data_IF_403841286546
#
_entry.id   IF_403841286546
#
_cell.length_a   1.000
_cell.length_b   1.000
_cell.length_c   1.000
_cell.angle_alpha   90.00
_cell.angle_beta   90.00
_cell.angle_gamma   90.00
#
_symmetry.space_group_name_H-M   'P 1'
#
loop_
_entity.id
_entity.type
_entity.pdbx_description
1 polymer ?
#
# COMPACT_ATOMS: atom_id res chain seq x y z
N UNK A 1 -29.87 -19.57 -1.72
CA UNK A 1 -28.29 -20.80 -1.96
C UNK A 1 -27.54 -20.50 -0.85
N UNK A 2 -27.13 -20.91 -0.28
CA UNK A 2 -25.63 -21.23 0.86
C UNK A 2 -24.90 -20.34 0.06
N UNK A 3 -23.83 -19.62 0.10
CA UNK A 3 -23.41 -18.98 -0.18
C UNK A 3 -21.99 -19.80 -0.75
N UNK A 4 -21.40 -20.71 -1.41
CA UNK A 4 -20.39 -21.65 -1.25
C UNK A 4 -18.94 -21.37 -0.62
N UNK A 5 -18.44 -21.64 0.07
CA UNK A 5 -16.99 -21.43 0.95
C UNK A 5 -16.06 -20.76 -0.54
N UNK A 6 -15.89 -19.15 -0.16
CA UNK A 6 -15.37 -18.90 -1.41
C UNK A 6 -13.48 -18.98 -0.52
N UNK A 7 -13.40 -19.24 0.85
CA UNK A 7 -11.99 -19.46 1.54
C UNK A 7 -11.66 -20.94 1.72
N UNK A 8 -10.14 -21.04 1.09
CA UNK A 8 -9.68 -22.23 1.07
C UNK A 8 -10.06 -23.16 1.96
N UNK A 9 -9.29 -23.94 2.16
CA UNK A 9 -8.72 -25.19 3.33
C UNK A 9 -10.79 -25.61 4.06
N UNK A 10 -11.82 -24.75 3.81
CA UNK A 10 -13.29 -24.93 4.29
C UNK A 10 -13.10 -23.51 5.52
N UNK A 11 -12.05 -22.92 5.19
CA UNK A 11 -12.13 -21.43 6.31
C UNK A 11 -13.26 -20.82 6.51
N UNK A 12 -13.75 -20.23 7.66
CA UNK A 12 -15.13 -19.29 7.48
C UNK A 12 -14.63 -18.05 7.52
N UNK A 13 -13.92 -17.28 6.96
CA UNK A 13 -13.52 -16.23 7.14
C UNK A 13 -11.82 -15.82 6.46
N UNK A 14 -11.23 -14.78 6.41
CA UNK A 14 -9.69 -14.63 5.66
C UNK A 14 -9.92 -13.70 6.73
N UNK A 15 -8.98 -13.26 7.31
CA UNK A 15 -8.10 -11.78 8.19
C UNK A 15 -6.33 -11.62 7.91
N UNK A 16 -6.69 -10.36 6.92
CA UNK A 16 -5.25 -9.59 6.11
C UNK A 16 -5.10 -8.80 7.67
N UNK A 17 -4.00 -8.92 8.21
CA UNK A 17 -3.34 -7.61 8.88
C UNK A 17 -2.02 -7.12 7.56
N UNK A 18 -2.57 -5.57 7.73
CA UNK A 18 -2.25 -4.51 6.56
C UNK A 18 -1.50 -3.68 7.29
N UNK A 19 -0.45 -2.91 7.16
CA UNK A 19 0.10 -1.65 7.60
C UNK A 19 0.45 -0.17 6.34
N UNK A 20 -0.21 1.02 6.51
CA UNK A 20 0.37 1.57 5.43
C UNK A 20 1.37 2.57 6.15
N UNK A 21 2.32 2.09 5.49
CA UNK A 21 3.54 2.57 5.58
C UNK A 21 4.12 4.09 5.50
N UNK A 22 3.53 5.00 5.79
CA UNK A 22 3.12 6.56 5.49
C UNK A 22 4.36 7.17 6.13
N UNK A 23 4.99 7.18 7.12
CA UNK A 23 6.09 7.64 8.05
C UNK A 23 6.10 9.46 7.78
N UNK A 24 6.76 10.18 7.46
CA UNK A 24 6.77 11.70 7.49
C UNK A 24 5.78 12.05 5.71
N UNK A 25 5.34 11.31 5.17
CA UNK A 25 4.81 11.58 3.69
C UNK A 25 3.20 11.59 3.86
N UNK A 26 2.61 11.30 5.35
CA UNK A 26 1.52 11.51 6.01
C UNK A 26 0.92 12.93 6.06
N UNK A 27 2.44 13.56 6.48
CA UNK A 27 2.25 14.97 6.65
C UNK A 27 3.17 15.97 5.52
N UNK A 28 3.94 15.13 4.78
CA UNK A 28 4.55 16.17 3.97
C UNK A 28 3.66 16.06 2.55
N UNK A 29 2.99 15.20 1.94
CA UNK A 29 2.48 14.54 0.60
C UNK A 29 1.83 15.94 0.30
N UNK A 30 1.01 16.43 1.38
CA UNK A 30 0.18 18.01 0.95
C UNK A 30 0.86 18.99 1.48
N UNK A 31 1.76 19.00 2.65
CA UNK A 31 1.86 20.49 3.34
C UNK A 31 3.64 19.88 3.17
N UNK A 32 4.73 20.33 1.88
CA UNK A 32 6.47 20.22 1.89
C UNK A 32 6.69 20.85 3.21
N UNK A 33 6.24 22.11 3.68
CA UNK A 33 6.65 22.99 4.52
C UNK A 33 7.05 22.27 5.92
N UNK A 34 6.28 20.54 6.36
CA UNK A 34 6.98 20.14 7.64
C UNK A 34 8.05 19.43 7.48
N UNK A 35 8.58 19.24 6.04
CA UNK A 35 10.33 19.15 6.32
C UNK A 35 10.51 20.01 7.13
N UNK A 36 10.63 21.44 7.58
CA UNK A 36 11.37 22.33 8.74
C UNK A 36 10.28 22.16 9.95
N UNK A 37 9.63 21.42 10.12
CA UNK A 37 8.97 21.48 11.65
C UNK A 37 9.33 20.06 12.42
N UNK A 38 10.37 20.12 13.00
CA UNK A 38 11.06 19.19 13.84
C UNK A 38 9.91 18.22 14.25
N UNK A 39 9.30 18.57 15.04
CA UNK A 39 7.85 17.87 16.11
C UNK A 39 7.23 17.50 15.26
N UNK A 40 6.48 17.90 14.27
CA UNK A 40 5.83 17.00 12.80
C UNK A 40 7.09 15.95 12.24
N UNK A 41 8.22 16.29 11.82
CA UNK A 41 8.99 15.22 10.96
C UNK A 41 9.64 13.93 11.59
N UNK A 42 9.66 14.91 13.15
CA UNK A 42 10.20 13.15 14.32
C UNK A 42 8.86 12.28 14.37
N UNK A 43 7.27 12.38 14.28
CA UNK A 43 6.71 11.60 14.36
C UNK A 43 7.08 10.75 13.13
N UNK A 44 6.25 11.80 11.85
CA UNK A 44 6.84 10.59 10.67
C UNK A 44 8.51 9.58 10.68
N UNK A 45 9.26 10.25 11.27
CA UNK A 45 10.83 9.14 11.30
C UNK A 45 10.73 8.64 12.62
N UNK A 46 9.89 8.42 12.94
CA UNK A 46 9.71 7.34 14.17
C UNK A 46 9.64 5.99 14.20
N UNK A 47 9.17 5.42 12.92
CA UNK A 47 8.75 4.47 12.37
C UNK A 47 10.19 3.76 11.95
N UNK A 48 11.47 4.99 10.98
CA UNK A 48 12.56 4.12 10.79
C UNK A 48 13.77 4.04 12.04
N UNK A 49 13.54 5.55 12.89
CA UNK A 49 14.46 5.54 13.86
C UNK A 49 14.32 4.79 15.02
N UNK A 50 13.08 4.51 15.54
CA UNK A 50 12.82 3.08 16.64
C UNK A 50 12.80 1.83 15.98
N UNK A 51 12.68 1.29 14.93
CA UNK A 51 13.05 0.36 14.04
C UNK A 51 11.79 -0.44 14.08
N UNK A 52 10.36 0.72 13.69
CA UNK A 52 9.27 0.16 14.35
C UNK A 52 8.77 -1.35 13.32
N UNK A 53 9.62 -1.35 12.10
CA UNK A 53 9.70 -2.29 10.38
C UNK A 53 9.88 -3.53 11.21
N UNK A 54 11.25 -3.75 11.39
CA UNK A 54 11.74 -4.83 12.08
C UNK A 54 11.28 -5.69 13.36
N UNK A 55 10.75 -4.67 14.32
CA UNK A 55 9.92 -5.06 15.54
C UNK A 55 8.67 -5.94 14.98
N UNK A 56 7.68 -5.58 13.60
CA UNK A 56 6.62 -6.14 13.28
C UNK A 56 7.10 -7.11 12.64
N UNK A 57 8.34 -7.20 11.47
CA UNK A 57 8.74 -8.53 11.28
C UNK A 57 9.19 -9.20 11.69
N UNK A 58 9.48 -9.65 13.19
CA UNK A 58 9.92 -10.20 14.34
C UNK A 58 8.85 -10.74 14.83
N UNK A 59 7.86 -10.25 15.17
CA UNK A 59 6.98 -10.55 15.78
C UNK A 59 5.93 -11.79 14.62
N UNK A 60 5.70 -10.74 13.56
CA UNK A 60 5.26 -11.48 12.25
C UNK A 60 5.66 -13.21 12.35
N UNK A 61 6.98 -13.22 12.46
CA UNK A 61 8.10 -14.69 12.47
C UNK A 61 7.42 -15.07 13.43
N UNK A 62 7.51 -14.77 14.71
CA UNK A 62 7.36 -15.40 15.80
C UNK A 62 5.49 -16.11 15.34
N UNK A 63 5.00 -15.60 14.95
CA UNK A 63 3.28 -15.99 14.38
C UNK A 63 3.29 -17.00 13.63
N UNK A 64 4.40 -17.21 12.69
CA UNK A 64 4.49 -17.88 11.23
C UNK A 64 3.10 -16.97 10.45
N UNK A 65 3.61 -15.56 10.74
CA UNK A 65 2.28 -14.90 9.55
C UNK A 65 3.18 -14.22 8.64
N UNK A 66 1.80 -13.78 7.78
CA UNK A 66 2.75 -12.99 6.32
C UNK A 66 1.97 -11.69 6.58
N UNK A 67 2.09 -10.83 5.91
CA UNK A 67 0.96 -9.48 6.08
C UNK A 67 1.49 -8.43 4.83
N UNK A 68 0.60 -7.40 4.55
CA UNK A 68 0.96 -6.75 3.29
C UNK A 68 1.45 -5.31 4.01
N UNK A 69 2.39 -4.59 3.34
CA UNK A 69 3.02 -3.23 3.55
C UNK A 69 2.54 -2.26 2.24
N UNK A 70 1.41 -1.26 2.49
CA UNK A 70 1.52 -0.71 1.28
C UNK A 70 2.29 0.84 1.68
N UNK A 71 3.31 0.60 0.71
CA UNK A 71 4.61 1.51 0.60
C UNK A 71 4.19 2.85 -0.39
N UNK A 72 4.33 3.88 -0.02
CA UNK A 72 4.64 5.07 -0.33
C UNK A 72 6.10 5.41 -0.67
N UNK A 73 5.93 5.33 -2.24
CA UNK A 73 6.80 5.15 -3.07
C UNK A 73 8.38 5.63 -2.90
N UNK A 74 8.27 7.16 -2.06
CA UNK A 74 9.41 7.82 -1.75
C UNK A 74 9.90 7.46 -0.37
N UNK A 75 9.19 6.45 0.42
CA UNK A 75 9.63 5.58 1.42
C UNK A 75 10.56 4.39 0.68
N UNK A 76 9.95 3.88 -0.11
CA UNK A 76 10.95 2.62 -1.04
C UNK A 76 12.24 3.11 -1.59
N UNK A 77 12.41 4.27 -2.47
CA UNK A 77 13.19 5.33 -2.79
C UNK A 77 14.54 5.41 -1.23
N UNK A 78 13.98 5.96 -0.24
CA UNK A 78 14.62 6.49 1.03
C UNK A 78 14.81 5.36 1.92
N UNK A 79 14.71 4.32 1.90
CA UNK A 79 14.74 2.98 2.87
C UNK A 79 14.75 1.80 2.28
N UNK A 80 15.20 1.90 1.03
CA UNK A 80 15.11 0.28 0.19
C UNK A 80 15.52 -0.78 1.03
N UNK A 81 16.82 -0.98 2.23
CA UNK A 81 17.22 -1.41 3.23
C UNK A 81 16.16 -2.18 3.84
N UNK A 82 15.03 -1.52 4.07
CA UNK A 82 13.98 -1.54 4.87
C UNK A 82 12.70 -2.52 4.09
N UNK A 83 12.79 -2.29 2.65
CA UNK A 83 11.68 -2.90 1.86
C UNK A 83 12.42 -4.38 1.33
N UNK A 84 14.03 -4.05 1.23
CA UNK A 84 14.32 -5.77 1.20
C UNK A 84 14.50 -6.57 2.25
N UNK A 85 14.12 -6.12 3.25
CA UNK A 85 14.09 -6.88 4.72
C UNK A 85 12.37 -7.55 4.77
N UNK A 86 11.65 -6.64 4.03
CA UNK A 86 10.16 -6.52 4.41
C UNK A 86 9.92 -8.25 3.30
N UNK A 87 10.34 -8.15 1.91
CA UNK A 87 10.15 -8.78 0.76
C UNK A 87 11.03 -10.67 1.14
N UNK A 88 12.32 -9.76 2.07
CA UNK A 88 13.14 -11.20 2.36
C UNK A 88 12.63 -12.38 3.33
N UNK A 89 11.75 -11.54 4.23
CA UNK A 89 10.48 -12.31 5.05
C UNK A 89 9.41 -12.88 4.17
N UNK A 90 9.18 -12.74 3.32
CA UNK A 90 8.17 -13.21 2.47
C UNK A 90 7.06 -12.58 3.00
N UNK A 91 7.12 -10.92 3.12
CA UNK A 91 5.69 -9.82 3.26
C UNK A 91 5.76 -9.05 1.92
N UNK A 92 3.94 -9.16 1.75
CA UNK A 92 4.15 -8.67 0.67
C UNK A 92 4.07 -7.10 0.57
N UNK A 93 4.37 -6.35 -0.50
CA UNK A 93 4.84 -5.00 -0.69
C UNK A 93 3.77 -4.53 -1.87
N UNK A 94 3.01 -3.68 -1.37
CA UNK A 94 2.10 -2.84 -2.47
C UNK A 94 2.02 -1.32 -2.69
N UNK A 95 1.57 -1.02 -3.78
CA UNK A 95 2.11 0.49 -3.30
C UNK A 95 0.80 1.36 -2.56
N UNK A 96 1.08 2.57 -2.44
CA UNK A 96 0.70 3.98 -1.39
C UNK A 96 0.57 4.77 -2.37
N UNK A 97 0.58 5.09 -3.71
CA UNK A 97 0.39 6.37 -3.76
C UNK A 97 2.86 6.55 -4.04
N UNK A 98 2.61 8.10 -4.04
CA UNK A 98 4.18 8.55 -4.66
C UNK A 98 4.66 9.27 -3.50
N UNK A 99 3.87 10.24 -2.76
CA UNK A 99 4.53 10.88 -1.69
C UNK A 99 2.76 10.72 -0.81
N UNK A 100 2.36 9.85 -0.79
CA UNK A 100 0.94 10.27 -0.22
C UNK A 100 -0.13 11.46 -0.46
N UNK A 101 0.05 11.74 -1.85
CA UNK A 101 -0.56 13.31 -1.59
C UNK A 101 -1.83 12.91 -2.36
N UNK A 102 -2.92 14.03 -1.98
CA UNK A 102 -3.83 14.15 -2.54
C UNK A 102 -4.19 13.34 -4.67
N UNK A 103 -5.20 12.46 -4.69
CA UNK A 103 -5.01 12.76 -6.12
C UNK A 103 -6.44 13.05 -6.82
N UNK A 104 -7.03 13.86 -5.81
CA UNK A 104 -8.58 14.54 -6.10
C UNK A 104 -7.85 15.73 -7.21
N UNK A 105 -8.93 15.92 -8.12
CA UNK A 105 -8.77 17.06 -9.35
C UNK A 105 -6.99 16.21 -9.94
N UNK A 106 -6.48 15.75 -9.57
CA UNK A 106 -5.07 15.20 -10.61
C UNK A 106 -5.83 14.70 -12.07
N UNK A 107 -4.99 15.20 -13.24
CA UNK A 107 -5.41 14.64 -14.51
C UNK A 107 -5.04 13.30 -14.49
N UNK A 108 -5.62 12.13 -15.35
CA UNK A 108 -5.02 11.11 -15.74
C UNK A 108 -3.89 10.65 -15.49
N UNK A 109 -3.03 11.43 -16.88
CA UNK A 109 -1.63 10.74 -17.09
C UNK A 109 -1.05 11.34 -15.97
N UNK A 110 -1.02 12.22 -14.97
CA UNK A 110 0.17 12.72 -13.86
C UNK A 110 -0.35 11.55 -12.76
N UNK A 111 -1.75 11.38 -12.92
CA UNK A 111 -1.97 9.99 -11.68
C UNK A 111 -0.94 8.68 -12.17
N UNK A 112 -1.67 8.47 -13.09
CA UNK A 112 -0.47 7.24 -13.89
C UNK A 112 1.12 7.58 -13.78
N UNK A 113 1.63 8.23 -14.32
CA UNK A 113 2.69 9.02 -13.87
C UNK A 113 3.19 8.69 -12.25
N UNK A 114 2.53 8.98 -11.50
CA UNK A 114 3.36 9.05 -10.05
C UNK A 114 2.86 8.24 -9.69
N UNK A 115 1.82 7.11 -10.03
CA UNK A 115 1.72 5.80 -9.38
C UNK A 115 2.94 4.89 -10.53
N UNK A 116 3.35 4.91 -11.78
CA UNK A 116 4.29 4.17 -12.42
C UNK A 116 5.82 4.84 -11.55
N UNK A 117 5.86 5.96 -10.76
CA UNK A 117 7.29 6.03 -10.13
C UNK A 117 7.36 5.44 -8.83
N UNK A 118 6.07 5.09 -8.24
CA UNK A 118 5.84 4.50 -6.73
C UNK A 118 6.01 2.67 -7.65
N UNK A 119 5.59 2.09 -8.54
CA UNK A 119 6.16 1.38 -8.81
C UNK A 119 7.88 1.08 -9.10
N UNK A 120 8.40 1.86 -9.87
CA UNK A 120 9.67 1.78 -10.17
C UNK A 120 10.50 2.06 -8.87
N UNK A 121 10.28 2.90 -7.93
CA UNK A 121 11.02 2.45 -6.78
C UNK A 121 10.76 1.42 -5.74
N UNK A 122 9.59 0.84 -5.80
CA UNK A 122 9.33 -0.47 -5.46
C UNK A 122 9.98 -1.00 -5.98
N UNK A 123 10.04 -1.68 -7.32
CA UNK A 123 10.77 -2.53 -7.98
C UNK A 123 12.22 -2.44 -7.81
N UNK A 124 12.62 -1.51 -7.95
CA UNK A 124 14.07 -1.10 -8.00
C UNK A 124 15.04 -1.50 -6.47
N UNK A 125 14.13 -1.15 -5.18
CA UNK A 125 14.30 -1.79 -4.07
C UNK A 125 14.34 -2.96 -3.77
N UNK A 126 13.31 -3.59 -4.29
CA UNK A 126 13.08 -5.51 -3.75
C UNK A 126 13.34 -6.17 -4.89
N UNK A 127 13.32 -5.51 -6.19
CA UNK A 127 13.63 -6.61 -7.59
C UNK A 127 11.62 -7.07 -7.65
N UNK A 128 10.95 -6.76 -7.04
CA UNK A 128 9.57 -6.96 -7.21
C UNK A 128 8.65 -6.46 -7.27
N UNK A 129 7.59 -6.15 -8.23
CA UNK A 129 6.56 -5.47 -8.70
C UNK A 129 5.39 -5.32 -8.13
N UNK A 130 4.94 -4.22 -7.39
CA UNK A 130 3.40 -4.81 -6.66
C UNK A 130 2.59 -4.97 -7.46
N UNK A 131 1.38 -5.51 -7.00
CA UNK A 131 -0.30 -5.90 -7.90
C UNK A 131 -0.94 -5.85 -7.40
N UNK A 132 -0.74 -5.50 -5.91
CA UNK A 132 -2.02 -4.50 -5.08
C UNK A 132 -1.42 -2.76 -4.55
N UNK A 133 -2.62 -1.92 -4.83
CA UNK A 133 -2.87 -0.65 -4.56
C UNK A 133 -3.71 -0.63 -3.23
N UNK A 134 -3.53 0.49 -2.24
CA UNK A 134 -3.69 1.08 -1.72
C UNK A 134 -4.02 2.85 -1.62
N UNK A 135 -4.94 3.59 -2.44
CA UNK A 135 -4.78 4.89 -2.62
C UNK A 135 -4.55 5.61 -1.09
N UNK A 136 -3.36 6.49 -1.12
CA UNK A 136 -3.09 7.67 -0.25
C UNK A 136 -3.96 8.44 -0.04
N UNK A 137 -4.44 8.80 1.01
CA UNK A 137 -5.58 9.79 1.62
C UNK A 137 -7.01 9.30 1.15
N UNK A 138 -6.82 8.40 0.84
CA UNK A 138 -8.11 7.55 0.32
C UNK A 138 -9.78 7.91 -0.52
N UNK A 139 -9.80 8.61 -0.76
CA UNK A 139 -10.38 8.99 -2.20
C UNK A 139 -9.74 8.76 -3.56
N UNK A 140 -11.12 8.61 -4.42
CA UNK A 140 -10.62 7.54 -5.36
C UNK A 140 -10.58 8.59 -6.41
N UNK A 141 -10.18 8.59 -7.89
CA UNK A 141 -10.44 9.84 -8.71
C UNK A 141 -11.39 8.74 -10.01
N UNK A 142 -12.13 9.57 -11.02
CA UNK A 142 -12.73 8.68 -11.99
C UNK A 142 -11.67 7.54 -12.64
N UNK A 143 -10.83 8.11 -12.70
CA UNK A 143 -9.29 6.98 -13.67
C UNK A 143 -9.13 5.89 -12.37
N UNK A 144 -8.82 5.95 -12.05
CA UNK A 144 -7.47 5.48 -10.87
C UNK A 144 -8.05 3.68 -10.90
N UNK A 145 -9.43 3.33 -10.90
CA UNK A 145 -9.57 1.83 -11.25
C UNK A 145 -9.03 1.34 -12.53
N UNK A 146 -8.67 2.33 -13.92
CA UNK A 146 -8.70 2.07 -14.69
C UNK A 146 -7.29 2.06 -15.18
N UNK A 147 -6.81 2.92 -14.86
CA UNK A 147 -5.22 3.22 -14.32
C UNK A 147 -4.32 1.38 -13.55
N UNK A 148 -5.00 1.54 -12.26
CA UNK A 148 -4.63 0.13 -11.71
C UNK A 148 -4.83 -1.08 -12.77
N UNK A 149 -6.03 -1.19 -13.68
CA UNK A 149 -6.08 -2.08 -14.73
C UNK A 149 -5.08 -2.57 -15.80
N UNK A 150 -4.98 -1.18 -16.04
CA UNK A 150 -4.24 -1.03 -17.28
C UNK A 150 -2.88 -1.04 -17.11
N UNK A 151 -2.52 -1.25 -16.12
CA UNK A 151 -0.79 -1.43 -15.27
C UNK A 151 -0.73 -2.97 -14.74
N UNK A 152 -1.57 -3.44 -14.70
CA UNK A 152 -1.51 -4.61 -14.33
C UNK A 152 -1.70 -4.99 -12.73
N UNK A 153 -2.67 -4.29 -12.05
CA UNK A 153 -2.57 -4.41 -10.79
C UNK A 153 -3.98 -5.44 -10.82
N UNK A 154 -3.64 -6.27 -9.68
CA UNK A 154 -4.68 -7.22 -9.75
C UNK A 154 -5.83 -6.64 -8.42
N UNK A 155 -5.45 -5.67 -7.47
CA UNK A 155 -6.30 -5.46 -6.69
C UNK A 155 -6.25 -4.02 -5.90
N UNK A 156 -6.97 -3.45 -5.88
CA UNK A 156 -7.30 -2.02 -4.61
C UNK A 156 -7.81 -2.28 -3.24
N UNK A 157 -7.52 -1.37 -2.64
CA UNK A 157 -8.39 -1.64 -1.30
C UNK A 157 -9.43 -0.70 -0.56
N UNK A 158 -9.44 0.17 -1.71
CA UNK A 158 -10.40 2.06 -0.45
C UNK A 158 -11.85 1.27 -0.83
N UNK A 159 -12.03 1.00 -1.72
CA UNK A 159 -13.72 0.70 -1.71
C UNK A 159 -14.50 0.06 -0.93
N UNK A 160 -15.75 0.35 -0.16
CA UNK A 160 -16.25 -0.25 0.84
C UNK A 160 -17.60 -0.80 0.64
N UNK A 161 -17.46 -1.20 -1.00
CA UNK A 161 -18.92 -1.95 -1.50
C UNK A 161 -19.18 -3.55 -1.13
N UNK A 162 -18.79 -3.66 -0.07
CA UNK A 162 -18.68 -5.55 0.05
C UNK A 162 -18.19 -6.17 1.47
N UNK A 163 -18.35 -7.01 2.11
CA UNK A 163 -17.54 -7.61 3.41
C UNK A 163 -16.35 -8.61 2.87
N UNK A 164 -16.71 -9.55 1.39
CA UNK A 164 -16.42 -10.20 0.63
C UNK A 164 -15.65 -9.47 -0.88
N UNK A 165 -14.06 -10.17 -1.29
CA UNK A 165 -13.97 -9.39 -2.09
C UNK A 165 -15.03 -9.15 -3.42
N UNK A 166 -14.65 -8.50 -4.36
CA UNK A 166 -15.48 -8.63 -5.51
C UNK A 166 -14.35 -7.84 -6.53
N UNK A 167 -15.07 -7.94 -7.93
CA UNK A 167 -14.42 -8.13 -8.94
C UNK A 167 -15.05 -6.29 -9.85
N UNK A 168 -14.31 -6.12 -10.39
CA UNK A 168 -14.77 -4.86 -11.51
C UNK A 168 -15.16 -5.34 -12.82
N UNK A 169 -16.03 -4.72 -13.65
CA UNK A 169 -16.02 -4.76 -14.81
C UNK A 169 -14.82 -4.65 -15.83
N UNK A 170 -13.58 -4.03 -15.34
CA UNK A 170 -12.25 -3.78 -15.63
C UNK A 170 -11.54 -4.82 -15.13
N UNK A 171 -11.74 -5.65 -14.27
CA UNK A 171 -11.12 -7.35 -13.97
C UNK A 171 -10.39 -7.00 -12.43
N UNK A 172 -10.27 -5.22 -12.02
CA UNK A 172 -9.88 -5.40 -11.02
C UNK A 172 -10.28 -5.73 -9.93
N UNK A 173 -9.66 -6.41 -9.04
CA UNK A 173 -10.27 -6.97 -7.26
C UNK A 173 -10.61 -5.56 -6.50
N UNK A 174 -11.62 -5.74 -5.74
CA UNK A 174 -11.59 -4.89 -5.03
C UNK A 174 -11.94 -5.64 -3.36
N UNK A 175 -10.98 -5.31 -2.68
CA UNK A 175 -10.45 -6.03 -0.96
C UNK A 175 -10.70 -4.92 -0.21
N UNK A 176 -11.99 -4.93 0.31
CA UNK A 176 -12.69 -3.50 0.98
C UNK A 176 -11.68 -4.12 2.68
N UNK A 177 -10.74 -2.80 2.58
CA UNK A 177 -10.73 -3.20 4.14
C UNK A 177 -11.85 -1.95 5.20
N UNK A 178 -10.98 -2.44 6.89
CA UNK A 178 -11.99 -1.66 7.53
C UNK A 178 -10.57 -0.28 8.07
#
# INVERSE_FOLDING_TARGET
MSAENVWPDGAKCSVCFTFDLDAEWVFQGNHPEVAEMPRRLSQGEYVWNARIIPRLLDLFDEHDLKTTFFVVGMNAKNHPEVMQEIVSRGHEIATHGWKHEDIVGVGREEEERRLLMSVDAIESATGVKPVGNSIAGGEISPHSHDILAENGFIYERIPRGSDIPYKLENGLVNVSSY
#
